data_IF_629857262656
#
_entry.id   IF_629857262656
#
_cell.length_a   1.000
_cell.length_b   1.000
_cell.length_c   1.000
_cell.angle_alpha   90.00
_cell.angle_beta   90.00
_cell.angle_gamma   90.00
#
_symmetry.space_group_name_H-M   'P 1'
#
loop_
_entity.id
_entity.type
_entity.pdbx_description
1 polymer ?
#
# COMPACT_ATOMS: atom_id res chain seq x y z
N UNK A 1 -27.34 12.07 7.53
CA UNK A 1 -26.94 11.13 7.62
C UNK A 1 -25.24 11.54 7.13
N UNK A 2 -24.70 12.06 8.53
CA UNK A 2 -23.10 12.06 8.12
C UNK A 2 -22.52 10.94 8.07
N UNK A 3 -21.65 10.55 7.21
CA UNK A 3 -21.06 9.56 7.17
C UNK A 3 -19.61 9.41 8.15
N UNK A 4 -19.26 8.55 9.22
CA UNK A 4 -18.40 9.16 9.76
C UNK A 4 -16.90 9.22 9.00
N UNK A 5 -16.39 10.26 8.91
CA UNK A 5 -15.32 10.52 8.37
C UNK A 5 -13.61 9.32 8.66
N UNK A 6 -14.23 8.38 7.37
CA UNK A 6 -13.04 7.16 7.53
C UNK A 6 -11.80 7.54 7.72
N UNK A 7 -11.21 7.34 8.83
CA UNK A 7 -9.61 7.63 9.28
C UNK A 7 -8.87 6.58 8.17
N UNK A 8 -8.08 7.49 7.82
CA UNK A 8 -6.96 6.52 6.98
C UNK A 8 -6.34 5.63 7.67
N UNK A 9 -6.32 4.15 6.55
CA UNK A 9 -5.62 3.21 7.51
C UNK A 9 -3.72 3.62 6.25
N UNK A 10 -3.02 3.73 7.01
CA UNK A 10 -1.72 3.68 5.84
C UNK A 10 -0.91 2.39 6.36
N UNK A 11 -0.98 2.04 4.60
CA UNK A 11 -0.26 0.15 4.43
C UNK A 11 1.22 0.64 4.38
N UNK A 12 2.07 -0.15 4.89
CA UNK A 12 3.07 -0.68 4.59
C UNK A 12 3.91 -1.65 4.40
N UNK A 13 4.38 -1.98 3.44
CA UNK A 13 4.38 -3.41 2.54
C UNK A 13 6.22 -3.58 2.27
N UNK A 14 6.46 -4.69 3.17
CA UNK A 14 8.03 -5.36 2.54
C UNK A 14 7.88 -6.90 1.61
N UNK A 15 8.74 -6.89 0.66
CA UNK A 15 9.08 -7.89 -0.18
C UNK A 15 7.92 -8.18 -0.89
N UNK A 16 8.03 -6.61 -2.13
CA UNK A 16 7.03 -7.03 -3.31
C UNK A 16 7.15 -7.62 -4.43
N UNK A 17 8.48 -8.56 -5.00
CA UNK A 17 9.37 -8.84 -5.73
C UNK A 17 7.78 -10.61 -5.96
N UNK A 18 7.62 -10.79 -5.18
CA UNK A 18 7.02 -11.68 -5.17
C UNK A 18 5.70 -11.88 -5.59
N UNK A 19 4.40 -11.29 -4.35
CA UNK A 19 3.37 -11.39 -4.37
C UNK A 19 2.41 -9.82 -4.16
N UNK A 20 3.99 -8.82 -4.41
CA UNK A 20 3.46 -7.47 -4.82
C UNK A 20 2.56 -6.95 -5.24
N UNK A 21 2.24 -7.57 -6.92
CA UNK A 21 0.76 -7.18 -7.66
C UNK A 21 -0.16 -7.85 -6.67
N UNK A 22 -0.61 -8.68 -6.14
CA UNK A 22 -2.16 -9.31 -5.97
C UNK A 22 -1.84 -8.99 -4.44
N UNK A 23 -1.14 -8.59 -3.11
CA UNK A 23 -1.33 -7.82 -2.16
C UNK A 23 -1.80 -6.18 -2.31
N UNK A 24 -0.99 -5.48 -3.81
CA UNK A 24 -1.57 -3.97 -3.81
C UNK A 24 -2.77 -3.90 -4.65
N UNK A 25 -3.32 -4.96 -5.18
CA UNK A 25 -4.75 -5.04 -5.76
C UNK A 25 -5.67 -5.33 -4.82
N UNK A 26 -5.55 -6.01 -3.67
CA UNK A 26 -6.37 -6.72 -2.17
C UNK A 26 -6.65 -5.26 -1.42
N UNK A 27 -5.46 -4.36 -1.26
CA UNK A 27 -6.09 -3.51 -0.75
C UNK A 27 -6.60 -2.29 -1.12
N UNK A 28 -6.20 -2.12 -2.77
CA UNK A 28 -6.82 -1.07 -3.44
C UNK A 28 -8.09 -1.35 -3.96
N UNK A 29 -8.66 -2.82 -3.91
CA UNK A 29 -9.89 -2.98 -4.24
C UNK A 29 -10.72 -3.87 -2.91
N UNK A 30 -10.26 -4.01 -1.99
CA UNK A 30 -11.25 -4.48 -0.76
C UNK A 30 -12.14 -3.25 -0.72
N UNK A 31 -11.71 -1.30 -0.27
CA UNK A 31 -13.04 -1.03 -0.05
C UNK A 31 -14.25 -0.22 -0.81
N UNK A 32 -13.88 -1.08 -2.26
CA UNK A 32 -14.84 -1.25 -3.24
C UNK A 32 -15.76 -2.55 -3.05
N UNK A 33 -15.80 -3.26 -2.22
CA UNK A 33 -16.68 -4.49 -1.90
C UNK A 33 -17.11 -4.71 -0.75
N UNK A 34 -16.01 -4.13 0.50
CA UNK A 34 -16.13 -4.14 1.77
C UNK A 34 -16.65 -2.74 2.31
N UNK A 35 -17.84 -2.66 2.99
CA UNK A 35 -17.74 -1.48 4.25
C UNK A 35 -16.99 -1.60 5.09
N UNK A 36 -15.65 -0.86 4.79
CA UNK A 36 -14.43 -0.94 6.15
C UNK A 36 -14.76 0.34 6.56
N UNK A 37 -14.13 -0.19 8.23
CA UNK A 37 -14.33 0.78 9.27
C UNK A 37 -13.33 1.84 8.89
N UNK A 38 -11.69 1.67 8.36
CA UNK A 38 -11.30 2.64 7.41
C UNK A 38 -10.61 2.39 6.23
N UNK A 39 -10.30 3.81 5.73
CA UNK A 39 -9.54 3.86 4.36
C UNK A 39 -8.41 3.05 4.15
N UNK A 40 -8.25 1.99 3.25
CA UNK A 40 -6.64 1.84 3.34
C UNK A 40 -6.47 2.84 2.18
N UNK A 41 -4.96 3.09 2.47
CA UNK A 41 -3.94 3.87 1.93
C UNK A 41 -2.85 2.87 1.79
N UNK A 42 -1.87 2.98 0.45
CA UNK A 42 -0.80 2.48 -0.21
C UNK A 42 0.01 3.31 -0.25
N UNK A 43 0.65 3.57 1.38
CA UNK A 43 1.97 4.70 1.79
C UNK A 43 3.15 4.40 1.12
N UNK A 44 3.63 3.59 1.99
CA UNK A 44 5.11 3.18 1.30
C UNK A 44 5.63 1.60 1.31
N UNK A 45 5.95 1.29 0.11
CA UNK A 45 6.57 0.15 -0.64
C UNK A 45 8.22 -0.12 -0.43
N UNK A 46 8.55 -0.79 0.85
CA UNK A 46 9.54 -1.42 1.30
C UNK A 46 10.56 -2.28 0.09
N UNK A 47 11.94 -2.05 0.13
CA UNK A 47 12.40 -2.99 -0.99
C UNK A 47 14.01 -2.65 -0.63
N UNK A 48 14.96 -3.36 -0.79
CA UNK A 48 16.04 -3.21 -0.79
C UNK A 48 17.14 -2.60 -2.35
N UNK A 49 16.37 -2.75 -3.10
CA UNK A 49 17.10 -2.18 -4.70
C UNK A 49 15.78 -0.73 -4.75
N UNK A 50 16.79 0.17 -5.00
CA UNK A 50 15.94 1.81 -4.39
C UNK A 50 15.01 1.43 -6.03
N UNK A 51 15.93 1.37 -7.39
CA UNK A 51 15.00 1.30 -9.05
C UNK A 51 14.03 0.58 -8.86
N UNK A 52 14.12 -0.79 -8.20
CA UNK A 52 13.13 -1.84 -8.57
C UNK A 52 12.03 -1.34 -7.37
N UNK A 53 12.10 -1.36 -6.39
CA UNK A 53 11.44 -0.70 -5.11
C UNK A 53 10.57 0.80 -6.13
N UNK A 54 10.95 1.50 -6.12
CA UNK A 54 10.62 2.70 -7.42
C UNK A 54 9.77 2.65 -8.52
N UNK A 55 10.23 1.44 -9.09
CA UNK A 55 8.85 1.11 -10.36
C UNK A 55 8.39 0.11 -10.12
N UNK A 56 8.54 -0.31 -9.07
CA UNK A 56 6.87 -1.51 -8.40
C UNK A 56 5.81 -0.60 -8.11
N UNK A 57 6.46 0.46 -6.72
CA UNK A 57 5.41 1.76 -6.33
C UNK A 57 4.80 2.10 -7.35
N UNK A 58 5.63 2.96 -8.70
CA UNK A 58 4.84 3.43 -10.01
C UNK A 58 4.09 2.42 -9.98
N UNK A 59 4.27 0.76 -10.30
CA UNK A 59 3.13 0.13 -11.10
C UNK A 59 2.14 -0.01 -10.82
N UNK A 60 2.43 -0.34 -9.02
CA UNK A 60 1.68 -0.94 -8.22
C UNK A 60 1.04 0.48 -7.60
N UNK A 61 1.06 1.55 -7.25
CA UNK A 61 0.03 2.65 -6.88
C UNK A 61 0.63 3.18 -5.98
N UNK A 62 1.90 2.94 -5.08
CA UNK A 62 2.38 2.75 -3.76
C UNK A 62 2.67 4.50 -4.03
N UNK A 63 2.80 4.91 -2.55
CA UNK A 63 3.03 6.96 -2.71
C UNK A 63 4.28 6.88 -2.40
N UNK A 64 5.07 6.14 -1.84
CA UNK A 64 6.30 6.38 -1.16
C UNK A 64 7.26 5.04 -1.00
N UNK A 65 8.38 5.36 -1.38
CA UNK A 65 9.29 4.07 -0.94
C UNK A 65 10.20 3.76 0.32
N UNK A 66 10.91 2.67 0.47
CA UNK A 66 12.00 2.85 1.57
C UNK A 66 13.21 1.71 1.21
N UNK A 67 14.06 2.03 1.86
CA UNK A 67 15.33 0.63 1.43
C UNK A 67 15.40 -0.15 2.58
N UNK A 68 15.29 0.50 3.86
CA UNK A 68 14.96 -0.38 5.16
C UNK A 68 13.63 -0.61 5.34
N UNK A 69 13.69 -1.60 5.68
CA UNK A 69 11.78 -2.12 6.41
C UNK A 69 11.64 -1.94 7.96
N UNK A 70 12.75 -1.45 8.68
CA UNK A 70 12.67 -0.92 10.09
C UNK A 70 12.27 0.60 9.94
N UNK A 71 12.25 1.25 8.42
CA UNK A 71 11.92 2.74 8.80
C UNK A 71 10.25 2.46 8.66
N UNK A 72 9.54 2.00 8.30
CA UNK A 72 7.90 1.25 8.28
C UNK A 72 7.34 1.77 9.13
#
# INVERSE_FOLDING_TARGET
MTSPQQSALRVGMVGYAFMGAMHSHAWRTAPRFFDLPLQPELAVLAGRDPAAVEAAAGRFGWRETETDWRAL
#
